data_IF_324433282786
#
_entry.id   IF_324433282786
#
_cell.length_a   1.000
_cell.length_b   1.000
_cell.length_c   1.000
_cell.angle_alpha   90.00
_cell.angle_beta   90.00
_cell.angle_gamma   90.00
#
_symmetry.space_group_name_H-M   'P 1'
#
loop_
_entity.id
_entity.type
_entity.pdbx_description
1 polymer ?
#
# COMPACT_ATOMS: atom_id res chain seq x y z
N UNK A 1 -4.44 -12.94 -25.00
CA UNK A 1 -4.12 -11.48 -24.41
C UNK A 1 -3.62 -10.53 -25.61
N UNK A 2 -3.94 -9.38 -25.48
CA UNK A 2 -3.99 -8.39 -26.54
C UNK A 2 -1.89 -7.83 -26.49
N UNK A 3 -1.13 -7.54 -27.46
CA UNK A 3 0.00 -7.60 -26.98
C UNK A 3 0.33 -5.70 -26.56
N UNK A 4 -0.94 -5.63 -26.50
CA UNK A 4 -0.73 -3.75 -25.85
C UNK A 4 -0.58 -3.50 -24.18
N UNK A 5 0.20 -2.82 -24.00
CA UNK A 5 0.85 -2.40 -22.50
C UNK A 5 -0.43 -2.20 -22.07
N UNK A 6 -0.29 -2.07 -20.32
CA UNK A 6 -0.89 -1.72 -19.31
C UNK A 6 -0.46 -0.26 -18.84
N UNK A 7 -0.97 0.38 -18.87
CA UNK A 7 -0.66 1.78 -18.55
C UNK A 7 -0.86 2.20 -17.05
N UNK A 8 0.19 1.89 -16.31
CA UNK A 8 0.07 2.33 -14.65
C UNK A 8 -0.07 3.85 -14.67
N UNK A 9 -1.10 4.53 -14.00
CA UNK A 9 -1.10 5.85 -13.94
C UNK A 9 -0.62 6.27 -12.37
N UNK A 10 0.55 6.99 -11.71
CA UNK A 10 0.76 6.76 -10.54
C UNK A 10 1.42 8.27 -10.37
N UNK A 11 1.49 9.18 -9.34
CA UNK A 11 2.22 10.00 -8.46
C UNK A 11 2.89 9.04 -6.87
N UNK A 12 2.97 8.35 -6.99
CA UNK A 12 3.04 7.54 -5.90
C UNK A 12 4.66 6.70 -6.63
N UNK A 13 5.90 7.02 -6.58
CA UNK A 13 6.82 6.08 -7.12
C UNK A 13 8.13 6.80 -6.30
N UNK A 14 8.98 5.67 -6.19
CA UNK A 14 10.05 5.49 -5.38
C UNK A 14 11.38 6.41 -6.63
N UNK A 15 11.87 7.52 -4.93
CA UNK A 15 12.94 8.46 -5.84
C UNK A 15 14.06 7.98 -5.23
N UNK A 16 15.23 8.60 -5.47
CA UNK A 16 16.58 8.41 -4.89
C UNK A 16 16.90 8.86 -3.43
N UNK A 17 15.75 9.87 -3.13
CA UNK A 17 15.16 10.82 -2.02
C UNK A 17 14.19 10.13 -1.11
N UNK A 18 13.99 8.62 -1.72
CA UNK A 18 12.91 8.40 -0.94
C UNK A 18 12.58 7.14 -1.45
N UNK A 19 13.45 5.70 -1.05
CA UNK A 19 13.53 4.22 -1.81
C UNK A 19 12.43 3.73 -1.67
N UNK A 20 11.30 3.70 -0.60
CA UNK A 20 10.86 3.24 0.04
C UNK A 20 9.19 3.85 -0.25
N UNK A 21 9.36 5.18 -0.32
CA UNK A 21 7.85 5.21 -1.08
C UNK A 21 7.53 4.87 -2.54
N UNK A 22 6.16 3.67 -2.20
CA UNK A 22 5.68 3.59 -3.53
C UNK A 22 6.53 2.10 -4.25
N UNK A 23 6.96 1.62 -3.15
CA UNK A 23 7.92 0.38 -3.39
C UNK A 23 6.33 -0.64 -4.23
N UNK A 24 5.98 -0.99 -3.24
CA UNK A 24 4.43 -1.89 -3.75
C UNK A 24 3.50 -1.49 -5.28
N UNK A 25 3.60 -0.03 -5.13
CA UNK A 25 3.74 0.04 -7.05
C UNK A 25 4.53 -0.53 -7.82
N UNK A 26 6.24 0.01 -7.64
CA UNK A 26 7.32 -0.82 -8.56
C UNK A 26 7.05 -2.29 -8.93
N UNK A 27 6.99 -3.01 -7.62
CA UNK A 27 6.82 -4.19 -7.67
C UNK A 27 5.49 -4.62 -8.40
N UNK A 28 4.62 -4.12 -8.45
CA UNK A 28 3.59 -4.65 -9.32
C UNK A 28 3.79 -4.18 -10.89
N UNK A 29 4.49 -3.12 -10.89
CA UNK A 29 5.42 -2.66 -12.49
C UNK A 29 6.17 -3.71 -12.48
N UNK A 30 6.67 -4.50 -11.95
CA UNK A 30 7.98 -5.56 -12.14
C UNK A 30 7.13 -6.99 -12.74
N UNK A 31 6.05 -6.98 -11.96
CA UNK A 31 5.06 -8.17 -12.36
C UNK A 31 4.73 -8.41 -13.44
N UNK A 32 4.83 -7.30 -14.45
CA UNK A 32 4.18 -7.15 -15.68
C UNK A 32 5.17 -6.99 -16.68
N UNK A 33 4.77 -7.80 -17.39
CA UNK A 33 5.36 -8.01 -19.07
C UNK A 33 5.36 -7.00 -19.80
N UNK A 34 4.35 -6.43 -20.19
CA UNK A 34 4.08 -4.93 -20.77
C UNK A 34 3.62 -4.14 -20.02
N UNK A 35 4.32 -2.91 -19.96
CA UNK A 35 3.42 -1.65 -18.81
C UNK A 35 4.27 -0.16 -19.38
N UNK A 36 3.28 0.49 -19.32
CA UNK A 36 3.67 2.19 -19.88
C UNK A 36 3.66 2.46 -18.70
N UNK A 37 4.50 3.36 -17.44
CA UNK A 37 4.47 4.35 -16.78
C UNK A 37 4.37 5.57 -16.68
N UNK A 38 2.95 6.27 -16.63
CA UNK A 38 3.06 7.57 -16.39
C UNK A 38 3.41 8.31 -15.18
N UNK A 39 3.91 9.18 -14.68
CA UNK A 39 4.11 9.85 -14.02
C UNK A 39 4.59 11.38 -13.74
N UNK A 40 4.39 12.27 -12.90
CA UNK A 40 4.75 13.48 -12.88
C UNK A 40 6.36 13.52 -12.97
N UNK A 41 6.59 14.68 -13.78
CA UNK A 41 8.01 14.30 -14.30
C UNK A 41 8.58 16.32 -13.55
N UNK A 42 8.25 16.91 -13.42
CA UNK A 42 8.04 18.09 -13.24
C UNK A 42 7.57 18.55 -11.99
N UNK A 43 8.24 18.37 -10.90
CA UNK A 43 8.00 18.28 -9.46
C UNK A 43 7.68 19.78 -9.39
N UNK A 44 8.77 20.40 -9.20
CA UNK A 44 9.03 22.17 -9.53
C UNK A 44 7.54 22.92 -9.96
N UNK A 45 6.78 22.28 -11.07
CA UNK A 45 5.82 23.22 -11.58
C UNK A 45 4.77 23.36 -10.83
N UNK A 46 3.72 24.67 -10.64
CA UNK A 46 2.34 24.63 -10.02
C UNK A 46 1.42 23.01 -10.58
N UNK A 47 0.82 22.63 -9.19
CA UNK A 47 -0.11 21.60 -9.65
C UNK A 47 -0.85 21.09 -10.61
N UNK A 48 -1.22 22.47 -11.11
CA UNK A 48 -2.40 22.44 -12.26
C UNK A 48 -1.85 22.23 -13.55
N UNK A 49 -0.57 22.70 -13.51
CA UNK A 49 0.82 22.31 -14.82
C UNK A 49 1.05 20.96 -14.72
N UNK A 50 1.07 20.76 -13.70
CA UNK A 50 1.53 19.14 -13.22
C UNK A 50 0.58 17.86 -13.64
N UNK A 51 -0.74 18.31 -13.38
CA UNK A 51 -1.74 17.31 -14.07
C UNK A 51 -2.17 17.49 -15.34
N UNK A 52 -2.13 18.58 -15.61
CA UNK A 52 -2.43 19.18 -17.41
C UNK A 52 -1.10 18.29 -18.55
N UNK A 53 -0.24 18.56 -17.79
CA UNK A 53 0.87 17.40 -18.04
C UNK A 53 0.76 16.28 -18.22
N UNK A 54 0.60 15.54 -17.06
CA UNK A 54 0.08 14.29 -17.11
C UNK A 54 -0.89 13.47 -17.80
N UNK A 55 -2.33 14.46 -17.90
CA UNK A 55 -2.91 14.00 -18.69
C UNK A 55 -2.43 13.95 -20.27
N UNK A 56 -1.63 14.89 -20.98
CA UNK A 56 -1.48 14.50 -21.91
C UNK A 56 -0.04 14.05 -22.12
N UNK A 57 0.34 13.66 -20.86
CA UNK A 57 1.25 12.15 -21.02
C UNK A 57 0.62 10.93 -21.41
N UNK A 58 -0.54 10.77 -20.34
CA UNK A 58 -1.32 9.69 -20.99
C UNK A 58 -2.22 9.88 -22.18
N UNK A 59 -2.43 11.03 -22.90
CA UNK A 59 -3.16 10.70 -24.07
C UNK A 59 -2.00 10.36 -25.41
N UNK A 60 -1.01 10.81 -24.60
CA UNK A 60 0.25 11.22 -25.92
C UNK A 60 1.00 9.21 -25.88
N UNK A 61 0.60 8.51 -24.98
CA UNK A 61 1.26 7.28 -24.89
C UNK A 61 0.87 6.30 -25.80
N UNK A 62 1.51 5.35 -26.09
CA UNK A 62 0.96 4.33 -26.79
C UNK A 62 -0.11 3.75 -26.53
N UNK A 63 -1.01 3.52 -27.31
CA UNK A 63 -2.47 2.38 -26.80
C UNK A 63 -2.30 1.70 -26.29
N UNK A 64 -2.72 2.04 -25.05
CA UNK A 64 -2.73 0.56 -23.88
C UNK A 64 -4.04 -0.19 -23.92
N UNK A 65 -3.92 -1.73 -23.31
CA UNK A 65 -4.99 -1.96 -23.65
C UNK A 65 -6.01 -1.68 -22.06
N UNK A 66 -5.84 -0.58 -21.46
CA UNK A 66 -6.13 -0.06 -19.97
C UNK A 66 -5.63 0.56 -19.35
N UNK A 67 -5.93 1.85 -18.17
CA UNK A 67 -5.26 2.50 -17.40
C UNK A 67 -5.80 2.30 -16.46
N UNK A 68 -4.36 1.32 -15.25
CA UNK A 68 -4.45 1.29 -14.05
C UNK A 68 -4.16 2.32 -12.96
N UNK A 69 -4.89 3.16 -12.72
CA UNK A 69 -4.66 4.16 -11.60
C UNK A 69 -4.55 4.47 -10.33
N UNK A 70 -3.69 4.72 -9.76
CA UNK A 70 -3.33 4.99 -8.16
C UNK A 70 -3.67 6.18 -7.61
N UNK A 71 -4.80 5.93 -6.46
CA UNK A 71 -5.20 6.86 -5.68
C UNK A 71 -6.29 7.76 -6.67
N UNK A 72 -7.68 8.26 -6.26
CA UNK A 72 -8.93 8.67 -6.46
C UNK A 72 -8.18 9.72 -7.30
N UNK A 73 -7.67 10.48 -6.64
CA UNK A 73 -7.31 12.46 -7.17
C UNK A 73 -6.09 12.36 -6.70
N UNK A 74 -5.25 13.28 -7.68
CA UNK A 74 -5.72 12.89 -8.75
C UNK A 74 -5.51 12.62 -10.07
N UNK A 75 -4.99 11.43 -9.90
CA UNK A 75 -4.57 10.25 -11.20
C UNK A 75 -5.69 9.55 -11.27
N UNK A 76 -6.61 8.76 -10.72
CA UNK A 76 -7.80 8.29 -11.13
C UNK A 76 -9.06 9.61 -11.94
N UNK A 77 -8.76 10.31 -11.53
CA UNK A 77 -9.79 11.79 -11.82
C UNK A 77 -8.98 11.75 -13.50
N UNK A 78 -7.63 11.76 -13.52
CA UNK A 78 -6.75 12.16 -14.82
C UNK A 78 -7.33 10.67 -15.93
N UNK A 79 -7.20 9.51 -14.69
CA UNK A 79 -7.46 8.27 -15.75
C UNK A 79 -8.48 7.94 -16.12
N UNK A 80 -9.97 8.27 -15.58
CA UNK A 80 -11.29 8.56 -16.19
C UNK A 80 -11.47 9.38 -17.64
N UNK A 81 -10.90 11.30 -17.47
CA UNK A 81 -10.67 11.82 -18.09
C UNK A 81 -10.08 11.24 -19.23
N UNK A 82 -8.74 10.48 -19.15
CA UNK A 82 -8.30 10.10 -20.38
C UNK A 82 -8.94 8.68 -21.52
N UNK A 83 -9.45 7.76 -20.50
CA UNK A 83 -10.38 6.61 -20.41
C UNK A 83 -11.60 6.97 -21.27
N UNK A 84 -12.00 8.09 -20.69
CA UNK A 84 -13.10 8.36 -21.87
C UNK A 84 -12.87 8.94 -23.16
N UNK A 85 -11.95 9.79 -23.42
CA UNK A 85 -11.40 10.54 -24.57
C UNK A 85 -10.95 8.79 -25.26
N UNK A 86 -10.58 8.21 -24.93
CA UNK A 86 -9.60 7.09 -25.45
C UNK A 86 -10.67 5.74 -25.66
N UNK A 87 -11.29 5.76 -25.16
CA UNK A 87 -12.58 4.54 -24.93
C UNK A 87 -11.56 3.21 -24.53
N UNK A 88 -11.08 3.51 -23.34
CA UNK A 88 -10.10 2.44 -22.90
C UNK A 88 -11.11 2.28 -21.31
N UNK A 89 -10.96 0.76 -20.48
CA UNK A 89 -10.71 0.24 -19.69
C UNK A 89 -10.12 1.13 -18.61
N UNK A 90 -10.87 1.09 -17.39
CA UNK A 90 -9.93 1.93 -15.88
C UNK A 90 -10.54 1.25 -14.62
N UNK A 91 -9.40 0.90 -14.39
CA UNK A 91 -9.08 0.33 -13.06
C UNK A 91 -8.87 1.34 -12.37
N UNK A 92 -9.50 1.71 -10.39
CA UNK A 92 -8.61 2.44 -9.82
C UNK A 92 -8.26 1.78 -8.42
N UNK A 93 -6.80 2.08 -8.29
CA UNK A 93 -6.43 1.07 -7.17
C UNK A 93 -6.29 2.36 -6.03
N UNK A 94 -7.36 1.85 -4.54
CA UNK A 94 -7.43 3.36 -3.80
C UNK A 94 -6.49 2.69 -2.41
N UNK A 95 -5.70 3.66 -1.58
CA UNK A 95 -4.56 3.45 -0.78
C UNK A 95 -5.32 3.38 0.87
N UNK A 96 -6.25 4.04 0.78
CA UNK A 96 -6.87 4.72 2.32
C UNK A 96 -6.75 6.17 2.24
N UNK A 97 -5.52 6.46 1.72
CA UNK A 97 -5.34 7.71 2.55
C UNK A 97 -6.09 9.08 2.02
N UNK A 98 -6.33 8.29 0.40
CA UNK A 98 -7.45 9.34 -0.27
C UNK A 98 -8.86 9.01 0.07
N UNK A 99 -8.93 8.86 0.85
CA UNK A 99 -11.00 7.69 1.00
C UNK A 99 -11.27 8.66 2.29
N UNK A 100 -9.47 8.32 3.32
CA UNK A 100 -10.22 9.18 4.91
C UNK A 100 -10.60 10.19 5.20
N UNK A 101 -11.21 10.55 6.17
CA UNK A 101 -11.32 12.07 6.40
C UNK A 101 -12.41 12.80 5.00
N UNK A 102 -13.17 12.17 4.54
CA UNK A 102 -13.78 12.06 2.77
C UNK A 102 -14.76 13.50 3.11
N UNK A 103 -15.31 13.12 4.52
CA UNK A 103 -16.20 14.56 4.48
C UNK A 103 -15.50 15.89 4.83
N UNK A 104 -14.24 15.99 4.79
CA UNK A 104 -13.25 17.05 5.41
C UNK A 104 -12.45 17.34 4.20
N UNK A 105 -13.18 16.84 2.70
CA UNK A 105 -12.03 17.30 1.95
C UNK A 105 -13.20 18.49 1.18
N UNK A 106 -12.10 19.06 0.18
CA UNK A 106 -13.14 20.23 -0.42
C UNK A 106 -14.30 19.68 -1.20
N UNK A 107 -15.17 20.67 -1.78
CA UNK A 107 -16.55 19.80 -2.35
C UNK A 107 -16.10 19.64 -4.18
N UNK A 108 -15.15 20.28 -4.57
CA UNK A 108 -14.42 19.68 -5.45
C UNK A 108 -13.79 18.56 -5.92
N UNK A 109 -12.78 18.09 -5.09
CA UNK A 109 -12.20 17.43 -4.55
C UNK A 109 -13.40 15.78 -3.94
N UNK A 110 -14.31 16.00 -3.82
CA UNK A 110 -15.49 15.13 -3.35
C UNK A 110 -16.24 14.57 -4.27
N UNK A 111 -16.31 15.92 -5.25
CA UNK A 111 -17.03 15.28 -6.73
C UNK A 111 -15.78 14.58 -7.91
N UNK A 112 -15.19 15.00 -7.84
CA UNK A 112 -13.83 14.34 -8.87
C UNK A 112 -13.74 12.67 -7.97
N UNK A 113 -14.04 12.72 -6.97
CA UNK A 113 -13.54 11.22 -6.66
C UNK A 113 -15.06 10.46 -6.57
N UNK A 114 -16.03 10.88 -6.33
CA UNK A 114 -17.73 10.56 -6.84
C UNK A 114 -17.91 10.08 -8.53
N UNK A 115 -17.47 10.88 -9.28
CA UNK A 115 -16.50 10.78 -10.77
C UNK A 115 -16.22 9.67 -10.53
N UNK A 116 -15.01 9.38 -10.25
CA UNK A 116 -14.24 8.50 -10.32
C UNK A 116 -14.76 7.70 -9.80
N UNK A 117 -14.92 7.01 -8.93
CA UNK A 117 -15.94 6.08 -8.16
C UNK A 117 -16.69 5.17 -8.98
N UNK A 118 -17.78 6.14 -9.53
CA UNK A 118 -18.69 5.73 -10.38
C UNK A 118 -18.39 5.09 -11.79
N UNK A 119 -17.15 6.05 -12.32
CA UNK A 119 -17.05 6.01 -13.62
C UNK A 119 -16.10 4.84 -13.99
N UNK A 120 -14.98 4.52 -13.15
CA UNK A 120 -14.47 3.24 -13.27
C UNK A 120 -14.70 2.37 -13.68
N UNK A 121 -14.27 1.27 -14.20
CA UNK A 121 -14.78 0.08 -14.75
C UNK A 121 -14.63 -1.02 -13.23
N UNK A 122 -13.43 -0.86 -12.43
CA UNK A 122 -13.29 -1.33 -11.31
C UNK A 122 -12.71 -0.44 -10.06
N UNK A 123 -13.09 -0.56 -8.80
CA UNK A 123 -12.65 0.47 -7.69
C UNK A 123 -11.56 -0.76 -7.13
N UNK A 124 -9.86 -1.15 -6.77
CA UNK A 124 -9.79 -2.04 -5.92
C UNK A 124 -9.27 -1.31 -4.66
N UNK A 125 -9.14 -2.00 -3.62
CA UNK A 125 -8.71 -1.39 -2.51
C UNK A 125 -7.49 -2.19 -1.63
N UNK A 126 -6.35 -1.89 -0.83
CA UNK A 126 -5.97 -2.73 0.28
C UNK A 126 -6.28 -2.78 1.42
N UNK A 127 -7.50 -3.23 2.23
CA UNK A 127 -7.98 -3.65 3.26
C UNK A 127 -9.80 -3.24 3.10
N UNK A 128 -9.84 -4.29 4.07
CA UNK A 128 -11.54 -4.04 4.12
C UNK A 128 -11.81 -2.95 4.62
N UNK A 129 -10.86 -2.29 5.46
CA UNK A 129 -11.26 -1.16 6.46
C UNK A 129 -11.52 -0.32 5.12
N UNK A 130 -10.24 -0.02 4.24
CA UNK A 130 -10.64 0.83 3.57
C UNK A 130 -11.63 0.63 2.30
N UNK A 131 -12.17 -0.25 2.23
CA UNK A 131 -13.53 -0.52 1.85
C UNK A 131 -14.95 0.12 2.43
N UNK A 132 -14.75 -0.10 3.38
CA UNK A 132 -15.63 0.46 4.21
C UNK A 132 -15.98 1.91 3.57
N UNK A 133 -15.02 2.90 3.50
CA UNK A 133 -15.02 3.98 3.35
C UNK A 133 -15.31 4.31 1.78
N UNK A 134 -15.11 3.46 0.90
CA UNK A 134 -15.26 3.58 -0.26
C UNK A 134 -16.54 3.33 -0.46
N UNK A 135 -17.69 1.92 0.47
CA UNK A 135 -19.01 2.36 0.32
C UNK A 135 -19.49 3.15 0.63
N UNK A 136 -19.35 4.11 1.63
CA UNK A 136 -19.47 5.66 1.55
C UNK A 136 -20.05 6.24 0.57
N UNK A 137 -18.79 6.22 -0.83
CA UNK A 137 -19.41 6.75 -2.21
C UNK A 137 -20.60 6.08 -2.79
N UNK A 138 -21.21 4.86 -2.59
CA UNK A 138 -22.20 4.26 -3.00
C UNK A 138 -21.76 3.40 -4.20
N UNK A 139 -20.87 2.43 -3.92
CA UNK A 139 -19.60 1.59 -4.78
C UNK A 139 -18.68 0.59 -3.91
N UNK A 140 -19.50 -0.36 -4.72
CA UNK A 140 -18.30 -1.84 -3.85
C UNK A 140 -17.23 -2.03 -4.75
N UNK A 141 -16.18 -1.96 -3.98
CA UNK A 141 -14.86 -1.98 -4.41
C UNK A 141 -14.27 -3.59 -3.93
N UNK A 142 -13.18 -4.06 -5.11
CA UNK A 142 -12.33 -5.36 -4.73
C UNK A 142 -11.55 -5.17 -4.10
N UNK A 143 -11.55 -5.92 -2.86
CA UNK A 143 -10.49 -6.07 -1.74
C UNK A 143 -9.21 -7.13 -2.33
N UNK A 144 -8.16 -6.03 -2.83
CA UNK A 144 -6.33 -7.04 -2.95
C UNK A 144 -5.64 -6.47 -2.43
N UNK A 145 -5.50 -6.99 -1.22
CA UNK A 145 -4.15 -6.63 -0.33
C UNK A 145 -2.82 -6.54 -1.50
N UNK A 146 -2.10 -5.50 -0.59
CA UNK A 146 -0.90 -5.63 -1.60
C UNK A 146 0.03 -6.85 -0.70
N UNK A 147 0.70 -7.06 -1.88
CA UNK A 147 1.69 -8.25 -1.85
C UNK A 147 2.75 -7.92 -1.26
N UNK A 148 3.32 -8.63 0.05
CA UNK A 148 5.08 -8.95 -0.32
C UNK A 148 5.67 -10.03 -0.27
N UNK A 149 6.96 -9.55 -1.04
CA UNK A 149 7.46 -11.13 -1.50
C UNK A 149 8.32 -11.66 -0.15
N UNK A 150 7.61 -12.91 -0.28
CA UNK A 150 7.52 -13.44 1.28
C UNK A 150 9.29 -14.23 1.14
N UNK A 151 10.00 -14.44 -0.45
CA UNK A 151 11.12 -15.25 -0.23
C UNK A 151 12.44 -14.17 0.51
N UNK A 152 12.04 -12.81 0.19
CA UNK A 152 13.02 -11.35 0.40
C UNK A 152 12.58 -11.43 1.80
N UNK A 153 11.55 -11.65 2.23
CA UNK A 153 10.92 -11.97 3.99
C UNK A 153 11.12 -12.96 4.50
N UNK A 154 11.69 -13.70 4.48
CA UNK A 154 11.65 -15.58 4.65
C UNK A 154 11.97 -15.28 5.93
N UNK A 155 11.22 -15.86 6.80
CA UNK A 155 11.58 -15.99 8.57
C UNK A 155 13.28 -16.80 8.49
N UNK A 156 13.87 -16.18 9.81
CA UNK A 156 14.82 -16.33 9.90
C UNK A 156 14.91 -16.49 11.67
N UNK A 157 15.98 -17.03 12.25
CA UNK A 157 16.08 -17.75 13.59
C UNK A 157 15.68 -16.44 14.90
N UNK A 158 15.29 -16.27 15.68
CA UNK A 158 14.94 -14.97 16.47
C UNK A 158 16.49 -14.81 17.16
N UNK A 159 16.66 -13.48 17.44
CA UNK A 159 17.89 -12.82 17.78
C UNK A 159 17.66 -13.00 19.63
N UNK A 160 19.04 -13.42 20.05
CA UNK A 160 19.36 -13.22 21.40
C UNK A 160 18.80 -12.35 22.30
N UNK A 161 19.00 -11.19 21.82
CA UNK A 161 19.01 -9.85 22.30
C UNK A 161 17.32 -9.32 22.41
N UNK A 162 16.61 -9.63 22.99
CA UNK A 162 15.44 -8.32 23.41
C UNK A 162 15.40 -6.91 22.81
N UNK A 163 15.28 -7.04 21.09
CA UNK A 163 15.00 -5.16 20.23
C UNK A 163 13.97 -5.07 19.80
N UNK A 164 13.49 -3.58 19.29
CA UNK A 164 12.26 -3.39 19.33
C UNK A 164 12.96 -2.96 17.97
N UNK A 165 12.47 -2.55 17.00
CA UNK A 165 12.49 -2.32 15.30
C UNK A 165 11.18 -1.19 15.32
N UNK A 166 11.60 -0.07 14.89
CA UNK A 166 10.46 0.81 14.48
C UNK A 166 10.87 1.22 13.02
N UNK A 167 10.19 1.16 11.89
CA UNK A 167 10.37 1.42 10.32
C UNK A 167 9.33 2.88 9.77
N UNK A 168 8.28 3.18 11.02
CA UNK A 168 7.93 4.58 10.27
C UNK A 168 7.79 6.21 10.16
N UNK A 169 9.06 5.96 10.23
CA UNK A 169 10.04 7.18 9.47
C UNK A 169 9.68 8.27 10.82
N UNK A 170 9.66 9.34 10.94
CA UNK A 170 9.40 10.45 11.51
C UNK A 170 8.04 11.36 11.16
N UNK A 171 6.91 10.66 11.24
CA UNK A 171 5.91 10.63 10.78
C UNK A 171 4.72 10.57 11.96
N UNK A 172 3.89 11.27 12.74
CA UNK A 172 3.14 11.44 13.38
C UNK A 172 2.05 10.23 13.52
N UNK A 173 1.71 10.06 12.05
CA UNK A 173 0.70 9.21 12.14
C UNK A 173 1.20 8.01 12.09
N UNK A 174 2.23 7.56 11.70
CA UNK A 174 2.88 5.98 11.98
C UNK A 174 3.00 6.06 13.40
N UNK A 175 2.92 6.58 14.28
CA UNK A 175 3.59 6.41 15.95
C UNK A 175 4.90 7.13 16.10
N UNK A 176 5.45 8.11 15.66
CA UNK A 176 6.66 8.14 15.50
C UNK A 176 7.10 8.96 17.16
N UNK A 177 6.15 9.44 17.60
CA UNK A 177 6.20 9.98 19.16
C UNK A 177 6.14 8.83 20.53
N UNK A 178 5.06 7.54 20.22
CA UNK A 178 5.43 6.60 21.11
C UNK A 178 6.11 5.92 20.64
N UNK A 179 7.17 5.77 19.66
CA UNK A 179 8.20 4.56 19.08
C UNK A 179 9.45 5.06 19.60
N UNK A 180 10.10 7.04 19.66
CA UNK A 180 11.07 7.56 20.53
C UNK A 180 11.48 6.79 21.85
N UNK A 181 10.20 6.33 22.44
CA UNK A 181 10.67 6.49 24.21
C UNK A 181 10.39 4.69 24.07
N UNK A 182 10.29 3.39 22.67
CA UNK A 182 10.14 2.18 22.86
C UNK A 182 10.87 1.64 22.04
N UNK A 183 10.88 2.10 21.00
CA UNK A 183 12.29 1.16 20.08
C UNK A 183 13.60 1.46 20.11
N UNK A 184 14.55 0.34 19.68
CA UNK A 184 16.01 0.64 20.00
C UNK A 184 16.30 0.99 18.53
N UNK A 185 15.53 0.76 17.62
CA UNK A 185 15.59 1.36 16.27
C UNK A 185 15.09 1.84 15.17
N UNK A 186 15.09 2.95 15.18
CA UNK A 186 14.13 4.19 14.61
C UNK A 186 14.39 4.41 12.91
N UNK A 187 14.38 3.91 12.20
CA UNK A 187 13.92 3.96 10.66
C UNK A 187 12.95 4.63 9.54
N UNK A 188 13.40 5.17 8.65
CA UNK A 188 12.48 5.20 7.76
C UNK A 188 12.56 7.00 7.49
N UNK A 189 11.71 7.32 6.34
CA UNK A 189 11.49 8.86 5.74
C UNK A 189 11.68 9.80 6.67
N UNK A 190 12.25 10.72 6.36
CA UNK A 190 12.82 11.75 7.40
C UNK A 190 13.62 11.47 8.91
N UNK A 191 13.53 10.37 9.03
CA UNK A 191 14.78 9.85 10.16
C UNK A 191 16.38 9.66 9.29
N UNK A 192 16.74 8.21 9.46
CA UNK A 192 17.90 7.46 8.82
C UNK A 192 16.77 6.71 7.95
N UNK A 193 16.37 7.39 6.37
CA UNK A 193 15.72 6.27 5.29
C UNK A 193 16.55 5.04 5.13
N UNK A 194 16.45 3.87 4.50
CA UNK A 194 16.93 2.58 4.22
C UNK A 194 16.48 2.51 2.54
N UNK A 195 17.35 1.61 2.38
CA UNK A 195 17.03 1.14 0.67
C UNK A 195 16.32 -0.07 1.43
N UNK A 196 15.33 -0.21 0.07
CA UNK A 196 14.22 -1.86 0.27
C UNK A 196 15.07 -2.80 1.14
N UNK A 197 16.30 -3.20 0.05
CA UNK A 197 17.07 -3.87 0.28
C UNK A 197 17.64 -4.60 1.15
N UNK A 198 18.05 -3.05 2.70
CA UNK A 198 18.34 -3.43 3.82
C UNK A 198 16.96 -3.94 5.00
N UNK A 199 16.00 -3.79 4.97
CA UNK A 199 14.94 -3.97 5.53
C UNK A 199 14.67 -5.54 6.27
N UNK A 200 15.06 -6.98 5.58
CA UNK A 200 15.27 -7.88 5.75
C UNK A 200 16.23 -8.24 6.28
N UNK A 201 17.23 -7.11 6.82
CA UNK A 201 18.84 -7.54 7.39
C UNK A 201 18.10 -6.84 8.64
N UNK A 202 17.46 -5.50 8.48
CA UNK A 202 16.81 -5.08 9.95
C UNK A 202 15.91 -5.77 10.56
N UNK A 203 14.71 -6.37 9.71
CA UNK A 203 14.14 -7.46 10.61
C UNK A 203 14.64 -8.55 11.59
N UNK A 204 15.69 -9.22 10.60
CA UNK A 204 16.53 -10.52 10.74
C UNK A 204 17.51 -10.16 12.40
N UNK A 205 17.92 -9.06 12.42
CA UNK A 205 18.60 -8.36 13.81
C UNK A 205 17.51 -7.35 15.12
N UNK A 206 16.19 -7.90 14.87
CA UNK A 206 15.63 -7.27 15.74
C UNK A 206 14.38 -8.54 15.84
N UNK A 207 13.75 -8.36 17.21
CA UNK A 207 12.88 -9.89 17.85
C UNK A 207 11.22 -9.51 17.51
N UNK A 208 10.92 -7.90 17.82
CA UNK A 208 10.00 -7.33 18.21
C UNK A 208 9.67 -6.19 16.72
N UNK A 209 9.17 -6.03 15.87
CA UNK A 209 8.44 -4.67 15.25
C UNK A 209 7.18 -3.92 15.75
N UNK A 210 7.35 -2.80 16.15
CA UNK A 210 6.83 -2.03 16.87
C UNK A 210 5.65 -0.71 15.89
N UNK A 211 4.57 -1.00 15.50
CA UNK A 211 3.83 -0.45 14.67
C UNK A 211 3.12 0.31 15.90
N UNK A 212 2.83 1.51 16.15
CA UNK A 212 1.81 2.17 16.88
C UNK A 212 1.38 3.19 16.14
N UNK A 213 0.91 2.75 14.96
CA UNK A 213 -0.09 3.86 14.15
C UNK A 213 -1.15 4.18 14.86
N UNK A 214 -1.50 5.43 14.08
CA UNK A 214 -2.71 6.51 14.22
C UNK A 214 -3.60 6.14 13.37
N UNK A 215 -3.23 5.81 12.33
CA UNK A 215 -3.90 5.11 11.29
C UNK A 215 -3.04 4.58 10.19
N UNK A 216 -3.29 3.19 10.41
CA UNK A 216 -3.40 2.42 8.95
C UNK A 216 -4.15 1.69 8.05
N UNK A 217 -3.85 2.57 6.77
CA UNK A 217 -5.08 1.93 5.94
C UNK A 217 -4.42 0.37 5.46
N UNK A 218 -3.45 -0.68 5.32
CA UNK A 218 -2.91 -1.51 5.15
C UNK A 218 -2.38 -2.25 7.00
N UNK A 219 -0.91 -2.02 6.25
CA UNK A 219 0.20 -2.25 7.28
C UNK A 219 1.54 -3.37 6.38
N UNK A 220 2.05 -2.81 5.51
CA UNK A 220 3.09 -3.73 4.92
C UNK A 220 4.25 -3.65 5.68
N UNK A 221 4.30 -3.36 6.41
CA UNK A 221 5.82 -3.52 7.45
C UNK A 221 5.21 -4.66 8.38
N UNK A 222 3.83 -5.09 8.95
CA UNK A 222 3.49 -5.72 9.67
C UNK A 222 3.71 -6.97 8.98
N UNK A 223 2.96 -6.66 7.78
CA UNK A 223 3.22 -8.21 7.09
C UNK A 223 4.87 -8.53 6.80
N UNK A 224 5.77 -7.70 6.16
CA UNK A 224 6.98 -7.88 6.32
C UNK A 224 7.96 -8.26 7.26
N UNK A 225 6.81 -8.01 8.74
CA UNK A 225 7.72 -8.24 9.85
C UNK A 225 7.34 -9.84 10.19
N UNK A 226 6.04 -10.24 10.11
CA UNK A 226 5.47 -11.30 10.31
C UNK A 226 6.39 -12.37 9.30
N UNK A 227 5.94 -12.31 7.96
CA UNK A 227 7.11 -13.04 7.11
C UNK A 227 8.60 -12.98 7.36
N UNK A 228 9.05 -12.32 8.03
CA UNK A 228 10.24 -12.36 8.90
C UNK A 228 10.47 -13.36 9.56
N UNK A 229 9.08 -13.58 10.12
CA UNK A 229 9.19 -14.40 11.99
C UNK A 229 9.40 -13.41 12.88
N UNK A 230 8.86 -12.15 12.97
CA UNK A 230 9.02 -11.59 14.13
C UNK A 230 8.18 -10.65 14.55
N UNK A 231 7.87 -10.38 15.94
CA UNK A 231 6.37 -10.51 16.31
C UNK A 231 6.01 -9.03 16.07
N UNK A 232 4.88 -9.07 16.23
CA UNK A 232 4.06 -7.50 15.68
C UNK A 232 3.47 -6.88 17.01
N UNK A 233 4.30 -5.65 17.59
CA UNK A 233 3.21 -5.03 18.48
C UNK A 233 2.52 -4.09 18.02
N UNK A 234 1.07 -3.84 17.71
CA UNK A 234 0.71 -2.87 16.78
C UNK A 234 -0.37 -2.39 17.39
N UNK A 235 -0.90 -1.28 17.01
CA UNK A 235 -2.14 -0.19 17.55
C UNK A 235 -3.45 -1.02 16.36
N UNK A 236 -4.50 -1.13 17.41
CA UNK A 236 -5.56 -1.82 17.05
C UNK A 236 -6.86 -1.06 15.94
N UNK A 237 -5.78 -0.66 14.68
CA UNK A 237 -6.48 0.27 14.23
C UNK A 237 -6.47 0.07 12.62
N UNK A 238 -7.82 0.28 11.58
CA UNK A 238 -7.50 -0.43 9.94
C UNK A 238 -6.65 -1.43 9.91
N UNK A 239 -6.04 -1.71 8.44
CA UNK A 239 -5.91 -2.84 8.05
C UNK A 239 -5.26 -4.05 9.44
N UNK A 240 -4.22 -3.18 9.99
CA UNK A 240 -3.20 -3.73 11.31
C UNK A 240 -4.20 -4.83 12.20
N UNK A 241 -5.62 -4.45 12.19
CA UNK A 241 -6.32 -5.55 12.69
C UNK A 241 -7.23 -6.80 11.52
N UNK A 242 -6.43 -7.09 10.70
CA UNK A 242 -6.69 -7.61 9.10
C UNK A 242 -5.16 -8.70 9.27
N UNK A 243 -4.51 -8.42 9.69
CA UNK A 243 -3.18 -8.83 9.68
C UNK A 243 -2.66 -9.85 10.59
N UNK A 244 -2.44 -8.48 11.57
CA UNK A 244 -2.39 -9.31 13.57
C UNK A 244 -3.47 -10.07 14.30
N UNK A 245 -3.55 -11.10 14.21
CA UNK A 245 -3.97 -11.90 15.25
C UNK A 245 -3.29 -12.23 16.24
N UNK A 246 -4.02 -11.18 16.95
CA UNK A 246 -3.76 -11.13 18.30
C UNK A 246 -3.20 -12.19 19.61
N UNK A 247 -2.11 -12.35 19.84
CA UNK A 247 -1.45 -13.26 20.54
C UNK A 247 -1.38 -14.79 19.92
N UNK A 248 -1.34 -14.97 18.41
CA UNK A 248 -0.71 -15.72 17.28
C UNK A 248 0.42 -14.84 16.71
N UNK A 249 0.58 -13.85 16.14
CA UNK A 249 1.70 -13.34 15.41
C UNK A 249 1.87 -12.10 15.53
N UNK A 250 1.12 -11.44 16.90
CA UNK A 250 1.50 -10.54 16.97
C UNK A 250 0.70 -9.96 18.50
N UNK A 251 0.48 -8.70 18.80
CA UNK A 251 -0.25 -8.14 20.37
C UNK A 251 -1.05 -6.88 19.53
N UNK A 252 -2.14 -6.91 19.46
CA UNK A 252 -3.21 -5.91 19.14
C UNK A 252 -3.33 -4.57 20.03
N UNK A 253 -2.92 -3.93 20.50
CA UNK A 253 -2.85 -2.46 21.48
C UNK A 253 -3.65 -1.90 21.04
N UNK A 254 -4.92 -1.75 21.83
CA UNK A 254 -5.99 -1.13 22.00
C UNK A 254 -6.43 0.47 23.26
N UNK A 255 -5.39 0.51 24.01
CA UNK A 255 -5.52 1.27 25.29
C UNK A 255 -4.37 2.38 25.47
N UNK A 256 -3.40 2.22 24.21
CA UNK A 256 -2.41 2.92 24.25
C UNK A 256 -1.24 2.02 25.06
N UNK A 257 -1.28 1.25 25.88
CA UNK A 257 0.01 0.93 26.75
C UNK A 257 0.92 0.30 25.74
N UNK A 258 1.47 0.75 25.08
CA UNK A 258 2.62 -0.31 23.97
C UNK A 258 3.69 -0.74 25.29
N UNK A 259 4.23 -0.04 26.41
CA UNK A 259 5.22 -0.46 26.85
C UNK A 259 4.45 -1.70 27.56
N UNK A 260 3.55 -2.19 28.24
CA UNK A 260 3.20 -3.08 28.69
C UNK A 260 3.01 -3.96 27.85
N UNK A 261 2.69 -4.10 26.31
CA UNK A 261 2.67 -5.01 25.30
C UNK A 261 3.94 -5.51 25.25
N UNK A 262 4.62 -4.68 24.80
CA UNK A 262 6.13 -4.89 24.61
C UNK A 262 6.54 -5.77 25.41
N UNK A 263 6.42 -5.43 27.41
CA UNK A 263 7.22 -6.65 28.06
C UNK A 263 6.52 -7.45 28.45
N UNK A 264 5.26 -8.20 27.73
CA UNK A 264 4.35 -9.44 27.68
C UNK A 264 4.81 -9.79 26.44
N UNK A 265 5.58 -9.83 25.23
CA UNK A 265 5.99 -10.71 24.41
C UNK A 265 6.29 -11.92 24.59
N UNK A 266 5.37 -12.50 24.10
CA UNK A 266 5.57 -14.36 24.50
C UNK A 266 6.79 -14.60 24.14
N UNK A 267 7.12 -15.79 24.42
CA UNK A 267 8.26 -17.04 23.64
C UNK A 267 7.28 -17.66 22.81
N UNK A 268 8.27 -17.11 20.93
CA UNK A 268 7.34 -18.01 19.88
C UNK A 268 8.62 -18.64 18.78
N UNK A 269 7.74 -19.15 18.09
CA UNK A 269 8.68 -19.81 16.85
C UNK A 269 8.55 -19.05 15.64
N UNK A 270 9.43 -17.98 15.13
CA UNK A 270 9.78 -17.49 13.88
C UNK A 270 9.09 -18.26 12.71
N UNK A 271 9.56 -19.46 12.79
CA UNK A 271 9.05 -20.23 11.46
C UNK A 271 7.40 -20.72 11.47
N UNK A 272 6.31 -20.51 12.51
CA UNK A 272 5.15 -20.78 12.84
C UNK A 272 4.42 -19.27 12.47
N UNK A 273 5.24 -18.42 12.84
CA UNK A 273 4.81 -17.13 12.48
C UNK A 273 4.95 -16.59 10.72
N UNK A 274 5.12 -16.77 10.01
CA UNK A 274 5.39 -16.70 8.86
C UNK A 274 4.45 -17.20 7.91
N UNK A 275 3.66 -18.58 8.17
CA UNK A 275 2.46 -18.65 7.25
C UNK A 275 0.90 -18.30 7.71
N UNK A 276 1.14 -17.69 8.64
CA UNK A 276 0.21 -16.82 9.07
C UNK A 276 -0.12 -15.69 8.25
N UNK A 277 0.25 -14.87 7.68
CA UNK A 277 0.42 -14.03 6.49
C UNK A 277 1.01 -14.54 4.88
N UNK A 278 0.68 -15.73 4.71
CA UNK A 278 1.12 -16.45 3.39
C UNK A 278 0.14 -15.51 2.29
N UNK A 279 -0.99 -15.40 2.57
CA UNK A 279 -2.11 -14.71 1.82
C UNK A 279 -1.62 -13.19 1.40
N UNK A 280 -1.20 -12.95 1.97
CA UNK A 280 -0.04 -11.72 1.79
C UNK A 280 0.71 -11.48 0.77
N UNK A 281 0.92 -12.97 0.11
CA UNK A 281 2.54 -13.01 -1.05
C UNK A 281 1.95 -12.23 -2.38
N UNK A 282 3.28 -11.64 -3.18
CA UNK A 282 3.31 -10.96 -4.02
C UNK A 282 2.75 -11.37 -5.06
N UNK A 283 3.26 -12.83 -5.55
CA UNK A 283 2.24 -13.69 -6.23
C UNK A 283 0.98 -14.00 -6.35
N UNK A 284 0.19 -14.11 -5.03
CA UNK A 284 -1.31 -13.73 -5.13
C UNK A 284 -1.74 -12.59 -5.57
N UNK A 285 -1.29 -11.19 -4.97
CA UNK A 285 -1.82 -10.13 -5.26
C UNK A 285 -1.80 -10.30 -7.11
N UNK A 286 -0.69 -10.10 -7.28
CA UNK A 286 -0.47 -10.18 -8.64
C UNK A 286 -1.43 -10.99 -9.32
N UNK A 287 -1.72 -12.28 -9.20
CA UNK A 287 -3.06 -12.80 -10.04
C UNK A 287 -3.90 -12.58 -9.41
N UNK A 288 -4.35 -11.78 -8.39
CA UNK A 288 -5.69 -11.37 -8.20
C UNK A 288 -6.07 -10.00 -9.01
N UNK A 289 -4.62 -9.03 -8.81
CA UNK A 289 -5.32 -7.86 -10.10
C UNK A 289 -5.39 -8.58 -11.48
N UNK A 290 -4.62 -9.64 -12.19
CA UNK A 290 -4.37 -9.90 -13.43
C UNK A 290 -5.63 -10.53 -13.67
N UNK A 291 -6.68 -10.81 -12.45
CA UNK A 291 -7.83 -11.74 -12.89
C UNK A 291 -8.91 -10.79 -12.89
N UNK A 292 -9.04 -9.81 -11.96
CA UNK A 292 -9.41 -8.21 -12.59
C UNK A 292 -9.57 -7.95 -13.58
N UNK A 293 -8.26 -7.40 -14.05
CA UNK A 293 -8.11 -7.12 -15.50
C UNK A 293 -8.76 -8.66 -16.35
N UNK A 294 -8.47 -9.30 -16.53
CA UNK A 294 -9.31 -10.17 -17.05
C UNK A 294 -10.66 -10.19 -17.14
N UNK A 295 -11.56 -10.00 -16.23
CA UNK A 295 -12.98 -9.97 -16.18
C UNK A 295 -13.60 -8.53 -16.85
N UNK A 296 -12.74 -6.93 -16.54
CA UNK A 296 -12.93 -6.07 -16.45
C UNK A 296 -12.80 -5.82 -18.80
N UNK A 297 -11.56 -6.52 -19.12
CA UNK A 297 -11.69 -6.62 -20.35
C UNK A 297 -12.80 -7.52 -21.32
N UNK A 298 -13.09 -8.67 -20.28
CA UNK A 298 -14.29 -9.59 -20.87
C UNK A 298 -15.01 -8.43 -20.92
N UNK A 299 -15.81 -8.12 -19.39
CA UNK A 299 -17.05 -7.31 -19.49
C UNK A 299 -17.45 -6.45 -20.53
N UNK A 300 -15.97 -5.44 -21.16
CA UNK A 300 -15.95 -4.63 -22.26
C UNK A 300 -16.15 -5.22 -23.57
N UNK A 301 -15.72 -6.38 -23.83
CA UNK A 301 -15.91 -6.85 -25.26
C UNK A 301 -17.24 -8.09 -25.59
N UNK A 302 -18.41 -7.38 -24.67
CA UNK A 302 -19.73 -8.09 -25.00
C UNK A 302 -20.27 -6.68 -24.97
#
# INVERSE_FOLDING_TARGET
MSDRPLLILTRIWPTPSRPSVGSFIKARVEGLRDVVVVRPRWPRLPRAWIYLLLLIDVLRAPRPRGIEAHMLVPTGFIGLVAARLRSLPLVVYVHGGDVRDWSRRPAPVRWMARLVARGADRLVTNSEDTARHIRELGVEPVVAPPGVDLRRFAPSPRPRQHRVLYLGGRNPRKGHDVAIGLADTLVGPWLRDVEPDEVPALMADHDVVLVPSVEEPFGLVAVEAIASGRWVVASAVGGLREIVSDGVNGTLVSDGDFAAALARVPDYDPYELAPTVARYSLERWQRTLDEIWRSVLTDRAR
#
